data_IF_575818959750
#
_entry.id   IF_575818959750
#
_cell.length_a   1.000
_cell.length_b   1.000
_cell.length_c   1.000
_cell.angle_alpha   90.00
_cell.angle_beta   90.00
_cell.angle_gamma   90.00
#
_symmetry.space_group_name_H-M   'P 1'
#
loop_
_entity.id
_entity.type
_entity.pdbx_description
1 polymer ?
#
# COMPACT_ATOMS: atom_id res chain seq x y z
N UNK A 1 -7.53 -41.44 -10.67
CA UNK A 1 -7.62 -40.60 -11.04
C UNK A 1 -8.40 -39.87 -11.23
N UNK A 2 -8.60 -38.42 -10.80
CA UNK A 2 -8.00 -37.76 -9.68
C UNK A 2 -7.83 -36.39 -10.00
N UNK A 3 -8.85 -36.10 -9.57
CA UNK A 3 -8.99 -34.75 -9.04
C UNK A 3 -7.92 -33.29 -10.36
N UNK A 4 -8.59 -32.61 -10.62
CA UNK A 4 -8.12 -31.52 -11.40
C UNK A 4 -9.30 -30.16 -11.84
N UNK A 5 -10.65 -30.77 -11.69
CA UNK A 5 -11.55 -29.76 -12.50
C UNK A 5 -12.35 -28.96 -11.56
N UNK A 6 -12.08 -29.11 -10.24
CA UNK A 6 -12.80 -28.55 -9.78
C UNK A 6 -12.03 -27.18 -8.92
N UNK A 7 -10.92 -26.25 -9.16
CA UNK A 7 -10.70 -24.88 -8.68
C UNK A 7 -10.73 -23.98 -9.48
N UNK A 8 -11.81 -23.90 -10.67
CA UNK A 8 -12.47 -23.10 -11.24
C UNK A 8 -12.99 -21.68 -10.67
N UNK A 9 -12.92 -21.03 -9.52
CA UNK A 9 -13.14 -20.43 -8.87
C UNK A 9 -12.79 -19.24 -7.55
N UNK A 10 -11.59 -18.91 -7.89
CA UNK A 10 -11.01 -18.28 -6.87
C UNK A 10 -9.79 -17.80 -7.62
N UNK A 11 -9.52 -16.82 -8.91
CA UNK A 11 -8.75 -15.41 -9.01
C UNK A 11 -9.29 -14.51 -10.59
N UNK A 12 -8.72 -13.56 -10.27
CA UNK A 12 -8.83 -11.77 -11.45
C UNK A 12 -8.96 -12.59 -12.40
N UNK A 13 -10.13 -11.41 -12.87
CA UNK A 13 -10.65 -11.88 -14.21
C UNK A 13 -10.70 -9.95 -14.45
N UNK A 14 -9.34 -9.28 -15.88
CA UNK A 14 -9.41 -8.43 -16.60
C UNK A 14 -8.49 -8.67 -17.58
N UNK A 15 -9.20 -9.63 -18.91
CA UNK A 15 -8.36 -9.47 -19.99
C UNK A 15 -8.76 -8.22 -21.00
N UNK A 16 -7.63 -8.13 -21.35
CA UNK A 16 -7.55 -7.48 -23.01
C UNK A 16 -6.26 -7.96 -23.41
N UNK A 17 -6.21 -8.20 -24.69
CA UNK A 17 -5.62 -8.76 -25.86
C UNK A 17 -3.78 -8.87 -25.59
N UNK A 18 -3.15 -10.23 -25.77
CA UNK A 18 -2.28 -10.15 -25.91
C UNK A 18 -1.22 -9.69 -25.11
N UNK A 19 -1.08 -9.15 -23.40
CA UNK A 19 -0.35 -8.90 -22.55
C UNK A 19 -1.39 -9.02 -21.37
N UNK A 20 -1.23 -10.28 -20.36
CA UNK A 20 -2.43 -10.82 -19.71
C UNK A 20 -1.93 -9.36 -18.26
N UNK A 21 -2.93 -8.18 -18.24
CA UNK A 21 -2.71 -7.69 -17.09
C UNK A 21 -3.44 -8.45 -15.90
N UNK A 22 -3.30 -8.70 -14.50
CA UNK A 22 -3.51 -8.92 -13.66
C UNK A 22 -3.79 -8.18 -12.18
N UNK A 23 -4.86 -7.70 -12.50
CA UNK A 23 -5.58 -7.13 -11.14
C UNK A 23 -6.01 -7.86 -10.52
N UNK A 24 -5.38 -8.38 -8.84
CA UNK A 24 -5.54 -8.81 -7.83
C UNK A 24 -6.61 -7.50 -7.30
N UNK A 25 -7.71 -8.15 -6.94
CA UNK A 25 -8.99 -7.90 -5.82
C UNK A 25 -8.22 -8.59 -4.75
N UNK A 26 -7.95 -8.06 -3.57
CA UNK A 26 -8.20 -8.95 -2.60
C UNK A 26 -9.41 -8.52 -1.85
N UNK A 27 -10.00 -9.31 -1.99
CA UNK A 27 -11.46 -8.69 -1.58
C UNK A 27 -11.99 -8.37 -0.39
N UNK A 28 -11.23 -7.32 0.05
CA UNK A 28 -11.35 -7.01 1.72
C UNK A 28 -11.39 -5.08 1.45
N UNK A 29 -11.46 -4.84 0.37
CA UNK A 29 -11.65 -3.54 0.31
C UNK A 29 -10.07 -2.63 0.51
N UNK A 30 -8.98 -3.45 0.52
CA UNK A 30 -8.00 -2.91 0.78
C UNK A 30 -7.14 -2.48 -0.24
N UNK A 31 -8.06 -2.33 -0.95
CA UNK A 31 -7.03 -1.75 -2.41
C UNK A 31 -6.58 -2.45 -3.37
N UNK A 32 -6.16 -2.51 -4.58
CA UNK A 32 -5.99 -3.01 -5.93
C UNK A 32 -4.36 -2.79 -6.08
N UNK A 33 -3.69 -4.16 -6.83
CA UNK A 33 -2.81 -4.42 -7.08
C UNK A 33 -2.71 -4.43 -8.88
N UNK A 34 -1.88 -3.97 -9.41
CA UNK A 34 -2.09 -3.95 -10.79
C UNK A 34 -0.49 -4.49 -11.06
N UNK A 35 -0.22 -5.87 -11.94
CA UNK A 35 0.39 -6.36 -12.27
C UNK A 35 0.39 -7.20 -14.09
N UNK A 36 1.96 -6.21 -14.59
CA UNK A 36 1.79 -6.65 -16.38
C UNK A 36 2.76 -7.63 -16.37
N UNK A 37 2.35 -9.05 -16.71
CA UNK A 37 3.17 -9.88 -17.38
C UNK A 37 3.88 -10.41 -18.56
N UNK A 38 4.54 -11.08 -19.28
CA UNK A 38 5.21 -11.06 -20.57
C UNK A 38 6.17 -12.38 -20.37
N UNK A 39 5.94 -13.41 -21.50
CA UNK A 39 6.45 -14.90 -21.03
C UNK A 39 6.88 -15.17 -19.67
N UNK A 40 5.79 -15.23 -18.70
CA UNK A 40 5.98 -15.31 -17.36
C UNK A 40 7.17 -14.46 -16.34
N UNK A 41 7.48 -13.27 -17.16
CA UNK A 41 8.55 -12.45 -16.39
C UNK A 41 7.19 -11.02 -16.13
N UNK A 42 7.38 -10.47 -14.67
CA UNK A 42 6.76 -9.19 -14.73
C UNK A 42 7.71 -8.42 -15.03
N UNK A 43 7.00 -7.63 -15.74
CA UNK A 43 7.47 -6.44 -16.10
C UNK A 43 7.42 -4.66 -15.34
N UNK A 44 6.02 -4.83 -15.10
CA UNK A 44 5.25 -3.36 -14.45
C UNK A 44 4.86 -3.70 -13.44
N UNK A 45 4.45 -2.88 -12.52
CA UNK A 45 3.81 -3.32 -11.42
C UNK A 45 3.28 -1.96 -10.58
N UNK A 46 1.84 -2.03 -10.54
CA UNK A 46 1.41 -0.03 -9.86
C UNK A 46 0.40 -0.89 -8.80
N UNK A 47 0.29 -0.08 -7.88
CA UNK A 47 0.00 0.00 -6.66
C UNK A 47 -1.27 1.13 -6.61
N UNK A 48 -2.31 1.41 -5.78
CA UNK A 48 -3.11 2.84 -5.98
C UNK A 48 -1.65 4.20 -5.90
N UNK A 49 -1.37 4.21 -4.61
CA UNK A 49 -0.30 5.14 -4.79
C UNK A 49 0.87 4.93 -5.46
N UNK A 50 1.20 4.43 -6.25
CA UNK A 50 2.08 3.89 -7.09
C UNK A 50 1.78 3.96 -8.80
N UNK A 51 1.41 4.16 -9.09
CA UNK A 51 1.23 4.25 -10.85
C UNK A 51 2.19 4.48 -11.93
N UNK A 52 3.46 5.00 -11.65
CA UNK A 52 4.47 5.93 -12.29
C UNK A 52 4.81 4.76 -13.33
N UNK A 53 5.02 3.08 -13.24
CA UNK A 53 5.27 2.74 -14.06
C UNK A 53 4.25 2.17 -15.43
N UNK A 54 3.07 2.61 -15.05
CA UNK A 54 1.74 2.81 -15.64
C UNK A 54 1.63 3.93 -16.63
N UNK A 55 2.36 4.94 -16.30
CA UNK A 55 1.64 6.39 -17.06
C UNK A 55 1.57 6.25 -18.36
N UNK A 56 2.81 5.92 -19.23
CA UNK A 56 2.31 5.29 -20.80
C UNK A 56 0.98 4.58 -20.80
N UNK A 57 0.54 4.03 -20.37
CA UNK A 57 -0.61 2.95 -20.46
C UNK A 57 -1.55 3.66 -19.69
N UNK A 58 -1.85 3.95 -18.92
CA UNK A 58 -2.74 4.83 -18.39
C UNK A 58 -3.63 6.17 -18.93
N UNK A 59 -1.99 7.10 -19.60
CA UNK A 59 -2.32 8.27 -19.68
C UNK A 59 -2.19 8.79 -20.84
N UNK A 60 -2.03 8.29 -21.72
CA UNK A 60 -1.80 8.38 -23.24
C UNK A 60 -2.79 9.55 -23.86
N UNK A 61 -3.89 9.87 -23.33
CA UNK A 61 -5.18 10.56 -23.63
C UNK A 61 -5.37 11.47 -22.21
N UNK A 62 -4.65 11.53 -20.55
CA UNK A 62 -5.72 12.50 -20.00
C UNK A 62 -4.57 12.55 -19.08
N UNK A 63 -4.91 13.85 -18.80
CA UNK A 63 -3.96 15.17 -17.51
C UNK A 63 -4.35 14.44 -16.17
N UNK A 64 -3.94 13.45 -15.12
CA UNK A 64 -4.62 13.24 -14.33
C UNK A 64 -3.49 13.23 -13.30
N UNK A 65 -3.76 14.84 -12.74
CA UNK A 65 -3.04 15.80 -11.58
C UNK A 65 -2.95 15.12 -10.45
N UNK A 66 -3.70 14.26 -9.62
CA UNK A 66 -3.72 14.05 -8.61
C UNK A 66 -2.78 12.35 -8.39
N UNK A 67 -0.90 12.64 -8.38
CA UNK A 67 -0.65 11.59 -7.58
C UNK A 67 -0.82 11.75 -5.83
N UNK A 68 -1.06 10.19 -5.91
CA UNK A 68 -1.92 9.94 -3.94
C UNK A 68 -0.38 9.70 -3.67
N UNK A 69 -0.92 10.66 -1.97
CA UNK A 69 0.35 10.49 -1.16
C UNK A 69 0.73 9.37 -0.81
N UNK A 70 1.46 8.61 -1.07
CA UNK A 70 2.49 7.43 -0.68
C UNK A 70 2.82 7.71 1.38
N UNK A 71 3.09 6.48 2.21
CA UNK A 71 2.70 7.12 3.69
C UNK A 71 3.80 6.15 4.15
N UNK A 72 4.78 6.34 5.03
CA UNK A 72 4.95 4.89 5.53
C UNK A 72 5.16 4.89 7.16
N UNK A 73 4.75 3.96 7.92
CA UNK A 73 4.73 4.43 9.39
C UNK A 73 5.60 3.26 10.00
N UNK A 74 6.23 3.81 11.04
CA UNK A 74 7.12 2.88 12.14
C UNK A 74 6.79 3.23 13.41
N UNK A 75 5.81 2.45 13.91
CA UNK A 75 5.67 2.40 15.49
C UNK A 75 6.42 1.89 16.14
N UNK A 76 7.02 2.43 16.88
CA UNK A 76 7.80 2.07 18.46
C UNK A 76 7.18 1.73 19.51
N UNK A 77 6.22 0.52 19.76
CA UNK A 77 6.13 0.59 21.16
C UNK A 77 6.65 0.42 22.65
N UNK A 78 6.62 1.10 23.39
CA UNK A 78 7.57 1.59 24.44
C UNK A 78 6.10 1.57 25.55
N UNK A 79 6.89 0.91 27.18
CA UNK A 79 6.13 1.06 28.64
C UNK A 79 5.20 2.04 28.59
N UNK A 80 5.52 3.59 28.08
CA UNK A 80 5.01 4.80 28.07
C UNK A 80 4.08 4.97 27.32
N UNK A 81 3.86 3.79 26.34
CA UNK A 81 2.83 4.32 24.97
C UNK A 81 3.95 3.75 23.58
N UNK A 82 3.16 4.40 22.30
CA UNK A 82 3.60 3.99 20.94
C UNK A 82 4.18 5.24 20.77
N UNK A 83 5.35 5.15 20.19
CA UNK A 83 5.73 6.65 19.74
C UNK A 83 5.76 6.32 18.26
N UNK A 84 5.16 6.88 17.37
CA UNK A 84 5.03 6.64 15.62
C UNK A 84 5.83 7.59 14.78
N UNK A 85 7.20 6.88 14.24
CA UNK A 85 7.63 7.56 12.92
C UNK A 85 6.97 7.44 11.95
N UNK A 86 6.21 8.42 10.87
CA UNK A 86 5.66 8.46 10.06
C UNK A 86 6.78 9.33 9.05
N UNK A 87 7.36 8.89 8.11
CA UNK A 87 7.15 9.47 6.26
C UNK A 87 6.22 9.46 5.20
N UNK A 88 6.71 10.18 4.59
CA UNK A 88 5.61 10.46 3.24
C UNK A 88 5.85 10.90 1.97
N UNK A 89 5.76 10.27 1.01
CA UNK A 89 6.47 11.25 -0.37
C UNK A 89 4.53 11.74 -0.77
N UNK A 90 5.24 13.08 -1.74
CA UNK A 90 4.22 13.70 -2.61
C UNK A 90 4.74 14.13 -3.90
N UNK A 91 4.51 13.00 -4.59
CA UNK A 91 4.95 13.18 -5.79
C UNK A 91 4.65 14.40 -7.08
N UNK A 92 3.07 14.53 -6.37
CA UNK A 92 2.43 15.86 -7.76
C UNK A 92 3.48 17.29 -7.12
N UNK A 93 3.16 17.53 -5.60
CA UNK A 93 4.06 18.61 -5.26
C UNK A 93 5.27 18.36 -5.07
N UNK A 94 6.26 17.68 -5.38
CA UNK A 94 7.20 17.04 -5.03
C UNK A 94 8.12 17.23 -3.41
N UNK A 95 7.25 16.76 -2.47
CA UNK A 95 7.57 16.89 -1.21
C UNK A 95 7.82 15.70 -0.86
N UNK A 96 8.89 15.98 0.23
CA UNK A 96 9.00 14.73 1.25
C UNK A 96 8.91 15.50 2.61
N UNK A 97 8.06 14.49 3.26
CA UNK A 97 8.41 15.16 4.55
C UNK A 97 8.58 13.44 5.59
N UNK A 98 8.72 14.43 7.16
CA UNK A 98 8.77 13.35 8.06
C UNK A 98 8.31 13.85 8.86
N UNK A 99 7.47 13.06 10.08
CA UNK A 99 6.69 13.37 11.01
C UNK A 99 7.41 11.98 12.50
N UNK A 100 7.68 12.82 13.63
CA UNK A 100 7.42 12.36 14.72
C UNK A 100 6.71 12.23 15.44
N UNK A 101 5.66 11.42 16.00
CA UNK A 101 4.41 12.03 16.95
C UNK A 101 4.28 10.97 18.15
N UNK A 102 3.62 11.39 18.55
CA UNK A 102 3.30 9.89 20.28
C UNK A 102 2.24 9.83 19.87
N UNK A 103 1.31 8.18 20.29
CA UNK A 103 0.15 8.40 19.64
C UNK A 103 -0.04 7.07 21.06
N UNK A 104 -1.81 6.96 21.38
CA UNK A 104 -1.51 5.67 22.64
C UNK A 104 -2.64 4.60 21.69
N UNK A 105 -3.36 3.79 22.08
CA UNK A 105 -3.71 2.36 21.72
C UNK A 105 -5.13 2.71 20.57
N UNK A 106 -5.39 3.97 20.16
CA UNK A 106 -6.67 3.85 19.47
C UNK A 106 -5.87 4.88 18.02
N UNK A 107 -4.52 5.03 18.12
CA UNK A 107 -3.86 5.75 16.87
C UNK A 107 -5.08 6.90 16.05
N UNK A 108 -5.11 7.76 17.27
CA UNK A 108 -6.21 8.97 16.43
C UNK A 108 -4.98 10.14 15.89
N UNK A 109 -3.90 10.29 16.21
CA UNK A 109 -2.92 11.47 15.67
C UNK A 109 -2.43 10.72 14.27
N UNK A 110 -2.19 9.53 14.17
CA UNK A 110 -2.13 8.61 12.55
C UNK A 110 -3.50 8.84 12.15
N UNK A 111 -4.52 8.48 12.27
CA UNK A 111 -5.86 8.66 11.70
C UNK A 111 -6.24 10.24 11.24
N UNK A 112 -5.61 10.97 12.18
CA UNK A 112 -5.76 12.51 11.50
C UNK A 112 -4.51 12.64 10.66
N UNK A 113 -3.32 12.45 10.71
CA UNK A 113 -2.47 12.73 9.84
C UNK A 113 -2.57 11.74 8.21
N UNK A 114 -3.27 10.78 8.32
CA UNK A 114 -3.49 9.97 7.43
C UNK A 114 -4.82 10.58 6.51
N UNK A 115 -6.07 11.32 6.93
CA UNK A 115 -7.10 11.71 6.35
C UNK A 115 -6.22 13.02 5.56
N UNK A 116 -5.63 14.19 7.01
CA UNK A 116 -5.03 15.39 5.68
C UNK A 116 -4.27 14.90 4.91
N UNK A 117 -3.11 13.72 4.92
CA UNK A 117 -1.99 13.80 4.20
C UNK A 117 -2.93 13.29 2.35
N UNK A 118 -4.39 12.48 2.75
CA UNK A 118 -5.24 12.44 1.52
C UNK A 118 -4.41 10.67 1.27
N UNK A 119 -3.80 9.89 1.81
CA UNK A 119 -3.24 8.74 1.97
C UNK A 119 -3.86 7.89 0.97
N UNK A 120 -3.45 7.33 0.23
CA UNK A 120 -4.21 5.85 -0.37
C UNK A 120 -3.30 4.80 0.14
N UNK A 121 -2.12 4.49 0.24
CA UNK A 121 -1.17 3.78 0.53
C UNK A 121 -0.44 4.04 2.01
N UNK A 122 -0.14 2.89 2.72
CA UNK A 122 0.42 2.83 3.93
C UNK A 122 1.49 1.89 3.57
N UNK A 123 2.63 1.98 3.82
CA UNK A 123 4.05 1.11 3.87
C UNK A 123 3.93 0.81 5.22
N UNK A 124 3.70 -0.31 5.62
CA UNK A 124 4.41 -0.95 7.04
C UNK A 124 5.55 -2.23 7.28
N UNK A 125 6.04 -1.79 8.14
CA UNK A 125 7.22 -2.67 8.46
C UNK A 125 6.92 -4.55 8.94
N UNK A 126 6.71 -5.34 8.20
CA UNK A 126 6.33 -6.95 8.25
C UNK A 126 6.20 -7.48 9.69
N UNK A 127 7.14 -7.02 10.44
CA UNK A 127 7.60 -7.41 12.02
C UNK A 127 6.00 -6.96 13.05
N UNK A 128 5.94 -6.08 12.38
CA UNK A 128 4.40 -4.92 12.82
C UNK A 128 3.04 -5.95 12.69
N UNK A 129 3.26 -6.43 11.79
CA UNK A 129 1.82 -6.72 11.21
C UNK A 129 1.86 -8.95 11.99
N UNK A 130 3.08 -9.04 12.26
CA UNK A 130 3.08 -10.30 13.52
C UNK A 130 2.55 -10.06 15.17
N UNK A 131 2.67 -8.99 15.29
CA UNK A 131 2.52 -8.05 16.50
C UNK A 131 0.91 -7.76 16.84
N UNK A 132 0.21 -8.50 17.64
CA UNK A 132 -0.84 -8.12 18.75
C UNK A 132 -1.18 -7.10 18.80
N UNK A 133 -0.43 -6.40 19.19
CA UNK A 133 -0.30 -4.31 19.56
C UNK A 133 -1.07 -3.64 17.63
N UNK A 134 -0.59 -4.36 17.02
CA UNK A 134 -1.24 -3.49 15.69
C UNK A 134 -2.04 -3.68 15.08
N UNK A 135 -3.24 -4.79 15.81
CA UNK A 135 -4.18 -4.79 15.44
C UNK A 135 -5.52 -2.95 14.89
N UNK A 136 -4.89 -2.46 16.08
CA UNK A 136 -5.87 -1.16 16.12
C UNK A 136 -5.40 -0.52 15.28
N UNK A 137 -4.13 -0.54 14.87
CA UNK A 137 -3.37 0.36 13.71
C UNK A 137 -4.03 -0.30 12.25
N UNK A 138 -4.28 -1.13 12.43
CA UNK A 138 -5.06 -1.92 10.53
C UNK A 138 -6.27 -1.37 11.03
N UNK A 139 -6.93 -1.41 12.19
CA UNK A 139 -8.47 -1.01 11.86
C UNK A 139 -8.45 0.40 11.58
N UNK A 140 -7.38 1.01 11.58
CA UNK A 140 -7.54 2.80 11.43
C UNK A 140 -7.09 2.99 10.12
N UNK A 141 -6.20 2.07 9.74
CA UNK A 141 -6.07 2.20 8.18
C UNK A 141 -7.33 1.59 7.44
N UNK A 142 -8.14 0.62 7.68
CA UNK A 142 -8.90 0.26 6.89
C UNK A 142 -10.29 1.36 6.97
N UNK A 143 -10.31 1.82 8.31
CA UNK A 143 -11.21 2.67 8.44
C UNK A 143 -11.18 4.24 7.43
N UNK A 144 -9.72 4.76 7.13
CA UNK A 144 -9.32 5.59 6.34
C UNK A 144 -9.58 5.05 5.11
N UNK A 145 -9.59 4.08 4.48
CA UNK A 145 -9.46 3.77 3.01
C UNK A 145 -8.46 3.46 2.40
N UNK A 146 -7.16 3.47 3.54
CA UNK A 146 -5.72 3.17 2.97
C UNK A 146 -5.02 1.82 2.56
N UNK A 147 -4.44 1.73 1.94
CA UNK A 147 -4.07 0.18 1.41
C UNK A 147 -2.90 0.36 2.01
N UNK A 148 -2.37 -0.97 2.85
CA UNK A 148 -1.05 -1.44 3.28
C UNK A 148 -0.78 -2.33 2.58
N UNK A 149 0.74 -2.21 2.72
CA UNK A 149 1.45 -2.35 1.69
C UNK A 149 3.00 -3.17 2.92
N UNK A 150 3.07 -4.39 3.02
CA UNK A 150 3.96 -4.79 3.87
C UNK A 150 5.44 -5.00 3.60
N UNK A 151 6.57 -4.17 3.81
CA UNK A 151 7.81 -4.55 4.06
C UNK A 151 8.43 -4.70 4.79
N UNK A 152 9.95 -5.81 4.16
CA UNK A 152 10.77 -5.99 5.12
C UNK A 152 11.21 -5.00 6.18
N UNK A 153 11.69 -4.86 7.56
CA UNK A 153 12.09 -3.96 7.96
C UNK A 153 13.90 -3.44 7.52
N UNK A 154 14.25 -4.42 7.08
CA UNK A 154 15.64 -4.15 6.50
C UNK A 154 15.42 -3.19 4.62
N UNK A 155 14.19 -3.08 4.39
CA UNK A 155 13.81 -2.58 3.35
C UNK A 155 13.71 -0.69 3.48
N UNK A 156 12.99 -0.97 4.80
CA UNK A 156 12.92 0.28 5.50
C UNK A 156 13.67 0.96 6.00
N UNK A 157 15.12 0.44 6.03
CA UNK A 157 16.29 1.42 6.36
C UNK A 157 16.85 2.06 5.55
N UNK A 158 17.20 3.48 6.12
CA UNK A 158 17.60 4.42 5.11
C UNK A 158 18.95 4.16 5.10
N UNK A 159 19.39 4.00 3.69
CA UNK A 159 20.86 4.10 3.33
C UNK A 159 21.13 5.20 3.63
N UNK A 160 21.78 5.84 4.35
CA UNK A 160 22.52 7.16 4.27
C UNK A 160 23.83 7.03 4.07
#
# INVERSE_FOLDING_TARGET
>A
MGVLEEESRRRAVCRYLDSRVMANDEDLGLGWKLELWSNWRLIKRGTPGNLNSFEDILFAKNDMQDSPVIVAIIPNFCEAGCTIGLGYVDLAKRLLGIAEFHDDNHFTNVESALVSLGCKECVLPTEIAKSSECKPLYDVMAKCGVMVTERKKAELKAEI
#
